data_IF_134394776197
#
_entry.id   IF_134394776197
#
_cell.length_a   1.000
_cell.length_b   1.000
_cell.length_c   1.000
_cell.angle_alpha   90.00
_cell.angle_beta   90.00
_cell.angle_gamma   90.00
#
_symmetry.space_group_name_H-M   'P 1'
#
loop_
_entity.id
_entity.type
_entity.pdbx_description
1 polymer ?
#
# COMPACT_ATOMS: atom_id res chain seq x y z
N UNK A 1 17.45 -9.63 -49.69
CA UNK A 1 16.02 -9.37 -50.17
C UNK A 1 15.41 -11.15 -49.52
N UNK A 2 15.18 -10.94 -48.22
CA UNK A 2 14.71 -12.25 -47.40
C UNK A 2 14.11 -11.62 -46.34
N UNK A 3 12.26 -11.90 -46.58
CA UNK A 3 11.58 -12.04 -45.33
C UNK A 3 11.63 -13.24 -44.66
N UNK A 4 11.67 -13.06 -43.22
CA UNK A 4 11.47 -13.81 -42.24
C UNK A 4 9.94 -14.02 -41.77
N UNK A 5 8.65 -14.61 -41.73
CA UNK A 5 7.85 -14.09 -41.49
C UNK A 5 7.71 -14.90 -40.04
N UNK A 6 7.82 -14.28 -39.09
CA UNK A 6 7.61 -14.66 -37.71
C UNK A 6 6.51 -15.28 -37.11
N UNK A 7 5.62 -15.92 -36.91
CA UNK A 7 4.05 -16.55 -36.64
C UNK A 7 4.20 -16.44 -35.53
N UNK A 8 3.07 -15.25 -35.33
CA UNK A 8 2.24 -14.77 -33.55
C UNK A 8 1.78 -16.18 -33.35
N UNK A 9 2.18 -16.78 -31.97
CA UNK A 9 1.43 -17.46 -31.38
C UNK A 9 1.79 -17.34 -30.05
N UNK A 10 1.56 -16.65 -29.47
CA UNK A 10 1.67 -16.25 -27.61
C UNK A 10 0.50 -15.47 -27.47
N UNK A 11 -0.95 -16.14 -27.04
CA UNK A 11 -2.02 -15.54 -26.88
C UNK A 11 -2.27 -15.64 -25.43
N UNK A 12 -2.12 -14.34 -24.68
CA UNK A 12 -1.80 -14.99 -23.25
C UNK A 12 -1.97 -13.29 -22.13
N UNK A 13 -1.80 -12.28 -22.94
CA UNK A 13 -1.89 -10.99 -22.15
C UNK A 13 -3.11 -9.96 -22.93
N UNK A 14 -3.80 -10.05 -22.11
CA UNK A 14 -4.80 -8.83 -22.08
C UNK A 14 -4.06 -8.05 -22.38
N UNK A 15 -4.30 -6.65 -23.28
CA UNK A 15 -3.90 -5.97 -23.89
C UNK A 15 -4.57 -4.64 -22.81
N UNK A 16 -3.81 -4.19 -21.65
CA UNK A 16 -4.36 -3.09 -21.21
C UNK A 16 -4.51 -1.72 -21.34
N UNK A 17 -5.00 -1.36 -23.02
CA UNK A 17 -4.94 -0.38 -23.60
C UNK A 17 -6.08 0.40 -22.86
N UNK A 18 -5.29 1.18 -21.54
CA UNK A 18 -5.68 2.53 -20.88
C UNK A 18 -5.53 3.46 -21.87
N UNK A 19 -6.09 3.59 -23.05
CA UNK A 19 -6.24 4.86 -23.59
C UNK A 19 -5.81 6.44 -23.36
N UNK A 20 -6.39 6.57 -21.74
CA UNK A 20 -6.03 8.10 -21.14
C UNK A 20 -4.84 7.77 -20.36
N UNK A 21 -4.11 6.77 -20.52
CA UNK A 21 -2.20 6.98 -20.20
C UNK A 21 -1.84 7.84 -21.49
N UNK A 22 -1.98 8.01 -22.63
CA UNK A 22 -1.13 7.88 -23.81
C UNK A 22 -1.18 9.09 -24.31
N UNK A 23 -1.96 10.53 -24.19
CA UNK A 23 -2.21 11.87 -24.74
C UNK A 23 -1.72 13.02 -23.75
N UNK A 24 -0.75 12.57 -22.72
CA UNK A 24 0.26 13.94 -22.21
C UNK A 24 1.33 13.76 -23.38
N UNK A 25 1.54 14.26 -24.02
CA UNK A 25 3.00 14.41 -24.70
C UNK A 25 4.10 14.69 -23.85
N UNK A 26 5.18 13.95 -24.13
CA UNK A 26 6.28 13.78 -23.54
C UNK A 26 7.07 15.20 -23.64
N UNK A 27 7.02 15.82 -22.90
CA UNK A 27 8.14 17.29 -22.84
C UNK A 27 9.19 17.06 -21.64
N UNK A 28 10.22 15.84 -22.48
CA UNK A 28 11.29 15.50 -21.44
C UNK A 28 12.23 16.40 -21.29
N UNK A 29 12.59 17.00 -20.05
CA UNK A 29 13.96 17.57 -20.13
C UNK A 29 14.17 16.72 -18.93
N UNK A 30 13.34 16.06 -17.71
CA UNK A 30 13.90 14.99 -17.04
C UNK A 30 14.67 13.96 -17.45
N UNK A 31 15.49 13.17 -17.13
CA UNK A 31 15.71 11.74 -17.21
C UNK A 31 15.83 10.44 -15.54
N UNK A 32 14.95 11.51 -15.09
CA UNK A 32 14.43 10.92 -13.91
C UNK A 32 13.21 10.44 -13.68
N UNK A 33 12.62 8.96 -13.18
CA UNK A 33 11.32 9.04 -12.94
C UNK A 33 11.28 8.55 -11.42
N UNK A 34 10.14 9.19 -10.32
CA UNK A 34 9.87 8.81 -9.43
C UNK A 34 8.71 7.87 -9.42
N UNK A 35 8.88 6.85 -8.98
CA UNK A 35 8.17 5.10 -9.18
C UNK A 35 7.65 4.90 -7.83
N UNK A 36 5.73 5.38 -7.41
CA UNK A 36 5.38 4.95 -6.77
C UNK A 36 4.71 3.62 -6.98
N UNK A 37 4.98 2.69 -5.45
CA UNK A 37 4.71 1.36 -5.64
C UNK A 37 3.65 0.96 -4.21
N UNK A 38 2.56 0.45 -4.70
CA UNK A 38 1.35 -0.20 -3.57
C UNK A 38 1.35 -1.95 -3.38
N UNK A 39 1.02 -2.26 -2.82
CA UNK A 39 0.97 -3.80 -2.94
C UNK A 39 0.14 -4.48 -4.32
N UNK A 40 -1.41 -3.55 -4.78
CA UNK A 40 -1.99 -3.83 -5.85
C UNK A 40 -3.32 -4.57 -5.37
N UNK A 41 -4.01 -4.90 -6.21
CA UNK A 41 -5.42 -4.88 -6.34
C UNK A 41 -5.83 -5.73 -7.78
N UNK A 42 -6.90 -6.53 -6.97
CA UNK A 42 -7.76 -7.47 -8.32
C UNK A 42 -7.69 -6.13 -9.62
N UNK A 43 -7.59 -6.83 -10.80
CA UNK A 43 -8.29 -5.51 -12.29
C UNK A 43 -9.41 -5.24 -12.28
N UNK A 44 -10.47 -6.11 -12.05
CA UNK A 44 -11.86 -6.80 -12.35
C UNK A 44 -12.68 -6.82 -11.15
N UNK A 45 -13.78 -6.84 -11.20
CA UNK A 45 -14.34 -7.19 -9.68
C UNK A 45 -15.19 -8.41 -10.14
N UNK A 46 -14.53 -9.27 -10.49
CA UNK A 46 -14.65 -11.02 -10.73
C UNK A 46 -13.92 -12.13 -10.23
N UNK A 47 -14.13 -13.39 -10.58
CA UNK A 47 -13.64 -13.73 -9.60
C UNK A 47 -12.19 -14.46 -10.52
N UNK A 48 -11.92 -14.43 -11.44
CA UNK A 48 -10.68 -14.80 -12.27
C UNK A 48 -9.89 -13.93 -11.79
N UNK A 49 -10.11 -12.43 -11.80
CA UNK A 49 -9.47 -11.38 -11.44
C UNK A 49 -8.77 -11.28 -10.20
N UNK A 50 -9.95 -11.24 -9.50
CA UNK A 50 -9.57 -11.70 -7.70
C UNK A 50 -8.25 -13.11 -7.57
N UNK A 51 -8.63 -14.29 -7.97
CA UNK A 51 -8.40 -15.22 -8.53
C UNK A 51 -6.36 -14.59 -8.79
N UNK A 52 -6.56 -14.25 -9.93
CA UNK A 52 -5.39 -13.90 -10.22
C UNK A 52 -4.07 -13.15 -9.42
N UNK A 53 -5.03 -11.71 -8.65
CA UNK A 53 -4.05 -11.14 -8.13
C UNK A 53 -3.80 -11.88 -6.58
N UNK A 54 -4.79 -12.69 -6.32
CA UNK A 54 -4.19 -13.75 -4.87
C UNK A 54 -3.20 -14.84 -5.34
N UNK A 55 -3.42 -15.31 -5.97
CA UNK A 55 -2.37 -16.23 -7.03
C UNK A 55 -0.68 -15.62 -6.67
N UNK A 56 -0.61 -14.99 -7.34
CA UNK A 56 0.71 -13.72 -7.27
C UNK A 56 0.77 -12.97 -5.76
N UNK A 57 -0.17 -12.69 -4.58
CA UNK A 57 0.21 -12.24 -3.94
C UNK A 57 0.56 -13.53 -2.42
N UNK A 58 -0.11 -14.45 -3.22
CA UNK A 58 -0.08 -15.61 -1.92
C UNK A 58 1.60 -16.70 -2.60
N UNK A 59 1.59 -16.17 -4.15
CA UNK A 59 3.17 -16.86 -4.04
C UNK A 59 4.43 -16.89 -3.75
N UNK A 60 4.34 -15.07 -3.26
CA UNK A 60 5.65 -14.76 -3.33
C UNK A 60 6.11 -14.93 -1.96
N UNK A 61 7.25 -15.65 -1.88
CA UNK A 61 8.16 -16.49 -0.70
C UNK A 61 8.65 -15.75 0.05
N UNK A 62 8.73 -14.08 -0.11
CA UNK A 62 8.55 -13.17 1.20
C UNK A 62 7.15 -12.87 1.99
N UNK A 63 5.98 -13.27 1.47
CA UNK A 63 4.88 -13.54 1.96
C UNK A 63 4.70 -13.92 2.64
N UNK A 64 4.44 -15.31 2.10
CA UNK A 64 4.22 -16.47 2.78
C UNK A 64 5.46 -17.67 2.73
N UNK A 65 6.26 -17.57 4.08
CA UNK A 65 7.65 -18.08 4.29
C UNK A 65 7.23 -19.58 4.41
N UNK A 66 6.48 -20.56 3.57
CA UNK A 66 6.69 -22.11 3.48
C UNK A 66 6.75 -22.81 2.83
N UNK A 67 7.65 -24.46 2.90
CA UNK A 67 7.98 -24.53 1.79
C UNK A 67 7.44 -24.62 0.61
N UNK A 68 8.11 -24.69 -0.61
CA UNK A 68 7.27 -23.99 -1.88
C UNK A 68 6.34 -25.32 -2.03
N UNK A 69 6.93 -26.66 -2.01
CA UNK A 69 6.27 -28.34 -2.22
C UNK A 69 5.38 -28.26 -1.73
N UNK A 70 5.32 -28.18 -0.52
CA UNK A 70 3.46 -28.14 0.20
C UNK A 70 2.95 -26.76 -0.15
N UNK A 71 3.70 -25.80 0.21
CA UNK A 71 2.41 -24.53 -0.16
C UNK A 71 1.72 -24.40 -1.59
N UNK A 72 2.48 -24.39 -2.42
CA UNK A 72 1.71 -24.24 -3.82
C UNK A 72 0.92 -25.20 -4.14
N UNK A 73 0.80 -26.38 -4.19
CA UNK A 73 -0.36 -27.30 -4.15
C UNK A 73 -2.01 -26.55 -3.09
N UNK A 74 -1.71 -26.36 -1.92
CA UNK A 74 -2.49 -26.19 -0.99
C UNK A 74 -3.02 -24.97 -1.63
N UNK A 75 -2.25 -23.53 -2.05
CA UNK A 75 -2.91 -22.65 -2.55
C UNK A 75 -3.36 -22.92 -3.64
N UNK A 76 -3.39 -23.79 -4.87
CA UNK A 76 -4.35 -23.93 -6.13
C UNK A 76 -4.73 -24.87 -5.92
N UNK A 77 -4.94 -26.24 -4.66
CA UNK A 77 -6.14 -26.78 -4.91
C UNK A 77 -6.94 -26.02 -3.72
N UNK A 78 -6.53 -25.69 -2.71
CA UNK A 78 -7.60 -25.24 -1.67
C UNK A 78 -7.92 -23.65 -1.62
N UNK A 79 -6.71 -23.23 -1.03
CA UNK A 79 -6.89 -21.53 -1.12
C UNK A 79 -7.57 -20.64 -1.86
N UNK A 80 -7.21 -20.49 -2.86
CA UNK A 80 -7.68 -19.45 -4.16
C UNK A 80 -8.84 -20.63 -4.43
N UNK A 81 -9.39 -21.29 -4.63
CA UNK A 81 -10.63 -22.11 -4.91
C UNK A 81 -11.67 -21.16 -3.68
N UNK A 82 -11.54 -21.16 -2.51
CA UNK A 82 -12.00 -20.61 -1.34
C UNK A 82 -12.25 -19.41 -0.78
N UNK A 83 -11.11 -19.00 -1.26
CA UNK A 83 -10.98 -17.46 -0.90
C UNK A 83 -11.14 -16.63 -2.14
N UNK A 84 -11.12 -16.93 -3.26
CA UNK A 84 -11.08 -16.26 -4.36
C UNK A 84 -13.08 -15.36 -4.18
N UNK A 85 -14.24 -16.20 -3.99
CA UNK A 85 -15.12 -16.33 -3.60
C UNK A 85 -15.78 -15.15 -2.40
N UNK A 86 -15.09 -15.46 -1.28
CA UNK A 86 -14.68 -14.67 -0.03
C UNK A 86 -14.31 -13.26 -0.44
N UNK A 87 -13.57 -13.06 -0.98
CA UNK A 87 -12.59 -11.49 -1.71
C UNK A 87 -12.91 -11.33 -2.25
N UNK A 88 -13.75 -11.78 -3.12
CA UNK A 88 -15.16 -10.90 -4.47
C UNK A 88 -15.62 -10.40 -3.47
N UNK A 89 -16.42 -11.11 -2.50
CA UNK A 89 -17.72 -10.25 -2.06
C UNK A 89 -17.63 -8.93 -1.01
N UNK A 90 -16.24 -9.22 -0.27
CA UNK A 90 -15.48 -8.16 0.32
C UNK A 90 -15.26 -6.91 -0.50
N UNK A 91 -14.32 -6.87 -1.78
CA UNK A 91 -14.41 -5.87 -2.70
C UNK A 91 -15.83 -5.62 -3.42
N UNK A 92 -16.52 -6.50 -3.42
CA UNK A 92 -17.68 -6.06 -3.90
C UNK A 92 -18.26 -4.89 -2.65
N UNK A 93 -18.19 -4.86 -1.38
CA UNK A 93 -18.54 -3.82 -0.91
C UNK A 93 -18.24 -2.42 -0.57
N UNK A 94 -16.80 -2.51 -1.49
CA UNK A 94 -15.89 -1.35 -1.63
C UNK A 94 -15.14 -0.75 -2.45
N UNK A 95 -15.71 -1.82 -3.70
CA UNK A 95 -15.30 -1.28 -5.05
C UNK A 95 -16.25 -0.03 -5.76
N UNK A 96 -15.69 0.76 -5.65
CA UNK A 96 -16.39 2.22 -6.85
C UNK A 96 -16.55 2.33 -8.12
N UNK A 97 -16.59 3.35 -8.81
CA UNK A 97 -16.94 3.80 -10.12
C UNK A 97 -15.50 3.85 -10.98
N UNK A 98 -14.47 3.94 -10.05
CA UNK A 98 -13.06 4.07 -10.47
C UNK A 98 -12.39 2.88 -10.32
N UNK A 99 -13.03 2.21 -9.63
CA UNK A 99 -12.91 0.20 -9.09
C UNK A 99 -12.26 0.10 -8.26
N UNK A 100 -10.88 -0.48 -7.87
CA UNK A 100 -10.90 -0.86 -6.32
C UNK A 100 -10.17 0.12 -5.85
N UNK A 101 -10.43 1.21 -4.80
CA UNK A 101 -10.32 1.97 -3.92
C UNK A 101 -8.92 1.94 -3.74
N UNK A 102 -7.81 1.28 -4.00
CA UNK A 102 -6.51 0.90 -3.29
C UNK A 102 -5.53 1.66 -4.40
N UNK A 103 -6.53 1.28 -6.31
CA UNK A 103 -5.73 1.63 -7.36
C UNK A 103 -6.48 2.98 -8.05
N UNK A 104 -7.49 3.32 -7.72
CA UNK A 104 -7.91 4.76 -7.62
C UNK A 104 -7.36 6.00 -6.92
N UNK A 105 -7.25 5.54 -5.63
CA UNK A 105 -6.48 6.79 -4.99
C UNK A 105 -4.99 6.73 -5.41
N UNK A 106 -4.35 5.63 -5.83
CA UNK A 106 -3.34 5.48 -6.02
C UNK A 106 -3.02 6.31 -7.23
N UNK A 107 -3.55 6.00 -8.07
CA UNK A 107 -3.39 7.03 -9.74
C UNK A 107 -3.81 8.61 -9.33
N UNK A 108 -4.56 8.92 -8.57
CA UNK A 108 -4.75 10.23 -7.98
C UNK A 108 -3.56 10.60 -7.31
N UNK A 109 -2.56 9.86 -6.57
CA UNK A 109 -1.49 10.59 -5.96
C UNK A 109 -0.29 10.50 -6.80
N UNK A 110 -0.32 9.72 -8.06
CA UNK A 110 0.71 9.94 -9.03
C UNK A 110 0.16 11.41 -9.63
N UNK A 111 -0.73 11.55 -9.96
CA UNK A 111 -1.30 12.89 -10.85
C UNK A 111 -1.08 13.97 -9.96
N UNK A 112 -1.30 13.88 -9.00
CA UNK A 112 -1.04 15.13 -8.04
C UNK A 112 0.73 15.37 -7.56
N UNK A 113 0.84 14.30 -7.28
CA UNK A 113 2.88 14.14 -7.42
C UNK A 113 3.59 14.73 -8.48
N UNK A 114 2.91 14.19 -10.01
CA UNK A 114 2.99 14.91 -11.17
C UNK A 114 2.88 16.08 -11.13
N UNK A 115 1.84 16.57 -11.10
CA UNK A 115 1.63 18.29 -11.04
C UNK A 115 2.61 18.97 -10.30
N UNK A 116 2.67 18.17 -8.75
CA UNK A 116 4.13 18.90 -7.79
C UNK A 116 5.56 19.02 -8.40
N UNK A 117 5.92 17.81 -9.75
CA UNK A 117 7.27 17.60 -9.89
C UNK A 117 6.85 17.72 -11.18
N UNK A 118 6.59 18.72 -12.08
CA UNK A 118 6.14 18.79 -12.90
C UNK A 118 7.46 18.81 -14.50
N UNK A 119 8.58 19.72 -13.69
CA UNK A 119 9.68 19.61 -14.59
C UNK A 119 11.12 18.91 -14.06
N UNK A 120 10.98 18.39 -12.72
CA UNK A 120 11.54 17.66 -12.09
C UNK A 120 12.04 16.31 -12.34
N UNK A 121 10.83 15.72 -12.60
CA UNK A 121 10.62 14.16 -12.76
C UNK A 121 9.46 13.59 -13.38
N UNK A 122 9.48 12.29 -14.28
CA UNK A 122 8.30 11.66 -13.90
C UNK A 122 7.96 11.03 -13.08
N UNK A 123 6.55 10.50 -12.78
CA UNK A 123 5.99 10.21 -11.58
C UNK A 123 5.45 9.07 -12.31
N UNK A 124 5.49 8.12 -12.24
CA UNK A 124 4.49 6.59 -12.65
C UNK A 124 4.29 6.09 -11.13
N UNK A 125 2.90 5.26 -11.76
CA UNK A 125 2.59 4.06 -10.32
C UNK A 125 3.05 2.50 -11.03
N UNK A 126 3.50 1.97 -10.50
CA UNK A 126 3.54 0.58 -10.22
C UNK A 126 2.99 -0.62 -9.36
N UNK A 127 2.47 -1.36 -9.58
CA UNK A 127 1.80 -2.06 -7.79
C UNK A 127 2.77 -3.42 -7.46
N UNK A 128 2.73 -3.66 -7.04
CA UNK A 128 3.75 -5.22 -6.67
C UNK A 128 3.10 -6.58 -6.93
N UNK A 129 1.36 -6.50 -6.98
CA UNK A 129 1.06 -7.48 -7.52
C UNK A 129 -0.52 -7.08 -8.51
N UNK A 130 -0.46 -7.34 -10.01
CA UNK A 130 -1.40 -6.95 -10.58
C UNK A 130 -0.75 -5.41 -11.40
N UNK A 131 -1.98 -5.35 -11.72
CA UNK A 131 -1.40 -3.64 -12.78
C UNK A 131 -1.61 -2.23 -12.31
N UNK A 132 -0.89 -0.95 -12.53
CA UNK A 132 0.11 -1.51 -13.49
C UNK A 132 1.17 -2.40 -12.82
N UNK A 133 1.21 -3.18 -14.10
CA UNK A 133 2.89 -3.92 -13.51
C UNK A 133 4.06 -3.26 -13.67
N UNK A 134 4.96 -3.61 -12.87
CA UNK A 134 6.51 -3.39 -12.78
C UNK A 134 7.12 -2.95 -14.42
N UNK A 135 7.05 -4.20 -14.51
CA UNK A 135 7.85 -4.39 -16.26
C UNK A 135 6.88 -3.26 -17.02
N UNK A 136 5.52 -3.03 -17.29
CA UNK A 136 4.82 -2.35 -18.15
C UNK A 136 5.42 -1.03 -18.20
N UNK A 137 5.67 -0.22 -16.98
CA UNK A 137 6.16 0.55 -16.18
C UNK A 137 7.57 0.82 -16.93
N UNK A 138 8.28 -0.06 -16.40
CA UNK A 138 9.84 0.13 -16.70
C UNK A 138 9.93 0.33 -17.97
N UNK A 139 8.93 -0.43 -19.01
CA UNK A 139 9.19 -0.76 -20.45
C UNK A 139 9.09 0.67 -20.87
N UNK A 140 8.26 1.60 -20.47
CA UNK A 140 7.64 2.80 -20.73
C UNK A 140 9.10 3.74 -20.59
N UNK A 141 9.23 3.67 -19.18
CA UNK A 141 10.58 4.57 -18.59
C UNK A 141 11.83 4.36 -19.37
N UNK A 142 12.10 2.91 -20.05
CA UNK A 142 13.46 2.92 -20.33
C UNK A 142 13.50 3.08 -22.37
N UNK A 143 12.24 3.01 -22.71
CA UNK A 143 11.95 3.55 -23.98
C UNK A 143 11.28 5.16 -24.02
N UNK A 144 11.55 5.44 -23.04
CA UNK A 144 11.43 7.36 -22.78
C UNK A 144 12.84 7.48 -22.66
N UNK A 145 14.08 6.81 -22.39
CA UNK A 145 15.00 7.34 -21.92
C UNK A 145 16.09 8.14 -20.68
N UNK A 146 14.64 7.41 -19.40
CA UNK A 146 15.43 7.88 -18.21
C UNK A 146 16.54 7.02 -18.10
N UNK A 147 17.08 7.46 -16.74
CA UNK A 147 18.42 7.01 -16.79
C UNK A 147 18.24 6.75 -14.96
N UNK A 148 17.63 7.34 -14.63
CA UNK A 148 17.60 7.41 -12.92
C UNK A 148 15.72 7.21 -12.35
N UNK A 149 16.10 6.34 -11.16
CA UNK A 149 14.93 5.62 -10.70
C UNK A 149 14.78 5.81 -9.24
N UNK A 150 13.53 6.62 -8.89
CA UNK A 150 13.71 6.76 -7.35
C UNK A 150 12.46 6.05 -7.36
N UNK A 151 12.27 4.69 -6.29
CA UNK A 151 11.15 4.13 -6.12
C UNK A 151 10.70 4.81 -4.26
N UNK A 152 9.24 5.11 -4.13
CA UNK A 152 8.74 5.09 -2.86
C UNK A 152 7.91 4.10 -3.38
N UNK A 153 7.88 3.21 -2.27
CA UNK A 153 7.23 2.50 -1.25
C UNK A 153 6.02 2.99 -0.60
N UNK A 154 4.72 2.66 -0.84
CA UNK A 154 3.42 3.85 -0.22
C UNK A 154 3.43 3.03 1.15
N UNK A 155 4.54 2.58 1.58
CA UNK A 155 4.55 2.09 2.90
C UNK A 155 5.49 2.73 3.75
N UNK A 156 4.96 3.12 5.03
CA UNK A 156 5.64 4.11 5.92
C UNK A 156 6.31 2.98 6.41
N UNK A 157 5.83 1.96 6.69
CA UNK A 157 6.64 1.32 7.94
C UNK A 157 7.32 0.11 7.42
N UNK A 158 8.40 -0.02 7.18
CA UNK A 158 9.14 -1.23 6.26
C UNK A 158 8.68 -2.31 6.91
N UNK A 159 8.90 -3.25 5.88
CA UNK A 159 8.49 -4.72 6.20
C UNK A 159 8.98 -5.43 5.03
N UNK A 160 9.72 -6.77 5.13
CA UNK A 160 9.75 -7.64 4.12
C UNK A 160 9.23 -8.09 3.17
N UNK A 161 8.26 -7.84 3.74
CA UNK A 161 6.60 -8.84 3.14
C UNK A 161 5.51 -7.20 2.16
N UNK A 162 6.74 -6.36 2.24
CA UNK A 162 5.52 -4.73 1.12
C UNK A 162 6.86 -4.45 0.71
N UNK A 163 8.07 -3.43 1.35
CA UNK A 163 8.67 -2.30 1.20
C UNK A 163 10.16 -3.66 0.03
N UNK A 164 10.58 -4.92 1.17
CA UNK A 164 11.80 -5.26 0.50
C UNK A 164 10.87 -6.63 -1.20
N UNK A 165 9.83 -6.91 -0.60
CA UNK A 165 9.27 -7.26 -2.38
C UNK A 165 9.10 -6.57 -3.67
N UNK A 166 8.87 -5.80 -2.57
CA UNK A 166 9.13 -4.39 -3.92
C UNK A 166 9.93 -4.44 -4.67
N UNK A 167 11.09 -3.96 -3.99
CA UNK A 167 12.72 -3.41 -4.26
C UNK A 167 12.60 -4.72 -5.02
N UNK A 168 13.02 -6.02 -4.60
CA UNK A 168 13.31 -7.18 -4.91
C UNK A 168 12.75 -7.18 -6.80
N UNK A 169 11.47 -6.92 -6.89
CA UNK A 169 10.51 -7.04 -8.20
C UNK A 169 10.76 -6.37 -8.81
N UNK A 170 11.50 -4.99 -8.61
CA UNK A 170 12.12 -3.73 -9.28
C UNK A 170 13.62 -4.41 -9.46
N UNK A 171 14.26 -4.73 -9.45
CA UNK A 171 15.41 -5.48 -9.71
C UNK A 171 15.39 -6.56 -10.77
N UNK A 172 14.29 -7.59 -10.06
CA UNK A 172 14.36 -8.73 -11.11
C UNK A 172 13.90 -8.15 -12.11
N UNK A 173 12.81 -7.12 -12.37
CA UNK A 173 12.03 -6.29 -13.68
C UNK A 173 13.34 -5.73 -14.56
N UNK A 174 14.22 -4.88 -13.69
CA UNK A 174 14.98 -4.63 -14.25
C UNK A 174 15.73 -5.54 -15.40
N UNK A 175 16.53 -6.55 -14.49
CA UNK A 175 16.91 -7.80 -15.00
C UNK A 175 16.46 -8.29 -16.00
N UNK A 176 14.91 -8.30 -16.43
CA UNK A 176 14.74 -9.17 -17.49
C UNK A 176 14.21 -8.12 -18.72
N UNK A 177 14.51 -6.58 -18.66
CA UNK A 177 14.34 -6.08 -19.81
C UNK A 177 15.76 -5.58 -19.51
N UNK A 178 16.67 -5.63 -19.54
CA UNK A 178 18.49 -5.76 -19.48
C UNK A 178 18.27 -3.65 -19.61
N UNK A 179 17.74 -3.50 -18.57
CA UNK A 179 17.38 -2.35 -18.19
C UNK A 179 18.15 -1.81 -16.85
N UNK A 180 19.32 -0.66 -16.83
CA UNK A 180 20.41 -0.43 -15.65
C UNK A 180 20.71 0.91 -15.78
N UNK A 181 19.48 1.55 -15.16
CA UNK A 181 19.09 3.01 -14.66
C UNK A 181 19.98 3.04 -13.57
N UNK A 182 20.47 3.86 -12.74
CA UNK A 182 20.57 4.40 -11.40
C UNK A 182 19.60 4.19 -10.92
N UNK A 183 19.17 3.63 -9.54
CA UNK A 183 18.66 3.49 -8.57
C UNK A 183 18.62 3.90 -7.17
N UNK A 184 17.36 5.32 -6.81
CA UNK A 184 17.35 5.57 -5.64
C UNK A 184 16.03 5.09 -4.97
N UNK A 185 16.32 4.37 -3.30
CA UNK A 185 15.99 3.71 -3.09
C UNK A 185 14.86 4.64 -1.66
N UNK A 186 13.87 4.78 -1.24
CA UNK A 186 13.12 5.03 -0.28
C UNK A 186 12.42 4.11 0.73
N UNK A 187 13.43 3.69 1.94
CA UNK A 187 12.97 2.59 2.21
C UNK A 187 12.02 2.39 3.37
N UNK A 188 11.88 3.77 4.22
CA UNK A 188 10.64 3.81 5.25
C UNK A 188 10.80 5.13 5.59
N UNK A 189 9.78 5.45 6.49
CA UNK A 189 9.61 7.06 6.88
C UNK A 189 8.21 6.91 8.11
N UNK A 190 8.49 6.45 8.81
CA UNK A 190 7.71 6.32 9.66
C UNK A 190 7.60 7.10 10.83
N UNK A 191 8.50 8.24 10.75
CA UNK A 191 8.90 9.27 11.79
C UNK A 191 9.06 10.77 11.03
N UNK A 192 9.29 10.79 9.63
CA UNK A 192 8.71 11.63 9.18
C UNK A 192 8.22 13.26 9.69
N UNK A 193 8.76 14.01 9.34
CA UNK A 193 7.69 15.16 10.07
C UNK A 193 6.54 14.83 9.48
N UNK A 194 6.58 15.51 8.00
CA UNK A 194 5.52 15.39 7.37
C UNK A 194 4.61 14.62 7.26
N UNK A 195 5.42 13.26 7.50
CA UNK A 195 3.83 11.76 7.44
C UNK A 195 3.32 12.29 8.65
N UNK A 196 3.79 12.76 9.98
CA UNK A 196 3.20 13.01 11.44
C UNK A 196 2.15 13.64 11.20
N UNK A 197 2.66 15.18 10.68
CA UNK A 197 1.96 16.36 10.17
C UNK A 197 0.76 15.71 9.52
N UNK A 198 0.87 15.42 8.41
CA UNK A 198 -0.16 14.89 7.60
C UNK A 198 -1.65 14.21 8.81
N UNK A 199 -1.06 13.25 8.72
CA UNK A 199 -1.73 12.56 10.32
C UNK A 199 -2.74 12.97 11.26
N UNK A 200 -1.74 14.15 11.99
CA UNK A 200 -2.64 14.93 13.14
C UNK A 200 -3.20 16.09 12.10
N UNK A 201 -2.91 16.60 10.94
CA UNK A 201 -4.27 17.36 9.97
C UNK A 201 -5.27 16.52 10.13
N UNK A 202 -5.47 15.10 9.37
CA UNK A 202 -6.45 14.44 9.03
C UNK A 202 -7.40 13.94 10.30
N UNK A 203 -6.29 13.85 11.29
CA UNK A 203 -7.61 13.43 13.12
C UNK A 203 -8.41 14.65 12.85
N UNK A 204 -7.29 15.70 13.11
CA UNK A 204 -7.56 17.26 14.01
C UNK A 204 -9.12 17.50 12.93
N UNK A 205 -9.12 17.33 11.46
CA UNK A 205 -10.11 17.92 10.97
C UNK A 205 -11.72 17.55 10.97
N UNK A 206 -11.28 15.79 11.28
CA UNK A 206 -11.96 14.91 11.25
C UNK A 206 -12.52 15.08 13.73
N UNK A 207 -12.21 15.14 13.66
CA UNK A 207 -12.24 15.74 15.49
C UNK A 207 -12.98 16.99 15.61
N UNK A 208 -13.33 18.30 14.53
CA UNK A 208 -14.30 19.56 14.80
C UNK A 208 -15.32 19.32 15.73
N UNK A 209 -16.09 17.84 15.70
CA UNK A 209 -17.16 17.67 16.52
C UNK A 209 -16.89 16.52 17.88
N UNK A 210 -15.55 16.90 18.32
CA UNK A 210 -15.50 16.66 19.37
C UNK A 210 -14.33 15.21 19.61
N UNK A 211 -13.27 15.17 20.12
CA UNK A 211 -12.45 14.56 20.36
C UNK A 211 -13.06 13.04 20.96
N UNK A 212 -12.29 11.88 20.56
CA UNK A 212 -12.66 10.52 21.09
C UNK A 212 -11.67 9.80 21.63
N UNK A 213 -11.76 8.82 22.05
CA UNK A 213 -10.50 7.54 22.27
C UNK A 213 -10.08 7.04 20.80
N UNK A 214 -8.41 7.26 20.89
CA UNK A 214 -7.85 6.99 19.24
C UNK A 214 -7.08 5.70 19.29
N UNK A 215 -7.50 4.74 18.06
CA UNK A 215 -7.30 3.44 17.94
C UNK A 215 -6.46 3.66 16.46
N UNK A 216 -5.28 3.82 16.87
CA UNK A 216 -4.33 3.48 16.11
C UNK A 216 -4.17 2.19 15.40
N UNK A 217 -4.48 1.83 14.50
CA UNK A 217 -4.46 0.53 13.82
C UNK A 217 -3.54 0.49 12.65
N UNK A 218 -3.12 -0.93 13.03
CA UNK A 218 -1.91 -1.38 11.42
C UNK A 218 -2.27 -2.89 10.99
N UNK A 219 -1.63 -3.00 9.94
CA UNK A 219 -1.92 -4.28 9.60
C UNK A 219 -0.66 -5.49 10.56
N UNK A 220 -1.47 -6.92 10.80
CA UNK A 220 -0.68 -7.49 11.66
C UNK A 220 0.51 -7.80 10.64
N UNK A 221 1.48 -8.71 11.19
CA UNK A 221 2.54 -9.66 11.10
C UNK A 221 2.69 -10.89 11.58
N UNK A 222 3.01 -11.97 11.20
CA UNK A 222 3.34 -13.14 11.68
C UNK A 222 4.53 -12.52 12.98
N UNK A 223 4.35 -12.95 13.91
CA UNK A 223 5.54 -12.45 15.15
C UNK A 223 6.68 -13.60 14.72
N UNK A 224 6.93 -14.36 14.12
CA UNK A 224 7.77 -14.77 13.60
C UNK A 224 9.01 -14.11 12.50
N UNK A 225 7.83 -13.18 12.15
CA UNK A 225 8.93 -12.23 11.02
C UNK A 225 9.68 -10.98 11.96
N UNK A 226 8.75 -10.70 12.75
CA UNK A 226 9.75 -9.93 14.18
C UNK A 226 10.89 -10.52 14.88
N UNK A 227 10.77 -11.36 14.91
CA UNK A 227 11.92 -12.90 15.39
C UNK A 227 13.27 -13.32 14.66
N UNK A 228 12.84 -12.60 13.41
CA UNK A 228 14.02 -12.73 12.48
C UNK A 228 14.38 -11.20 11.82
N UNK A 229 14.46 -10.22 13.09
CA UNK A 229 14.66 -8.99 12.94
C UNK A 229 13.91 -8.20 11.65
N UNK A 230 12.47 -8.34 11.71
CA UNK A 230 11.58 -7.66 10.67
C UNK A 230 11.50 -6.00 11.55
N UNK A 231 11.27 -5.00 10.94
CA UNK A 231 11.46 -3.59 11.88
C UNK A 231 10.21 -3.48 12.63
N UNK A 232 9.44 -3.77 11.48
CA UNK A 232 7.63 -3.41 11.26
C UNK A 232 7.01 -3.21 12.61
N UNK A 233 7.16 -3.58 13.58
CA UNK A 233 6.61 -3.26 14.90
C UNK A 233 6.97 -2.40 15.48
N UNK A 234 8.30 -2.49 15.81
CA UNK A 234 8.85 -1.04 16.30
C UNK A 234 8.34 0.43 15.52
N UNK A 235 8.80 -0.05 14.26
CA UNK A 235 8.20 1.47 13.43
C UNK A 235 6.65 1.72 13.93
N UNK A 236 5.59 1.10 13.73
CA UNK A 236 4.35 0.95 13.51
C UNK A 236 4.46 1.88 15.19
N UNK A 237 5.05 1.27 16.19
CA UNK A 237 4.85 1.70 17.76
C UNK A 237 5.63 3.61 17.60
N UNK A 238 6.43 3.37 17.15
CA UNK A 238 7.57 4.56 16.85
C UNK A 238 6.05 5.76 16.01
N UNK A 239 5.90 5.56 14.86
CA UNK A 239 4.46 6.41 13.93
C UNK A 239 3.47 6.08 15.24
N UNK A 240 3.01 4.90 16.16
CA UNK A 240 1.70 6.06 16.67
C UNK A 240 2.17 6.74 18.22
N UNK A 241 3.47 6.63 18.59
CA UNK A 241 4.01 7.55 19.29
C UNK A 241 3.95 9.03 19.05
N UNK A 242 4.81 9.32 17.94
CA UNK A 242 4.98 10.52 17.36
C UNK A 242 3.45 11.13 17.47
N UNK A 243 3.15 10.57 16.65
CA UNK A 243 1.37 10.84 16.28
C UNK A 243 0.53 11.34 17.52
N UNK A 244 0.79 10.28 18.83
CA UNK A 244 -0.33 10.73 19.65
C UNK A 244 0.66 11.79 20.67
N UNK A 245 1.97 12.13 21.17
CA UNK A 245 2.26 13.31 21.26
C UNK A 245 2.25 14.57 20.15
N UNK A 246 2.24 14.40 18.89
CA UNK A 246 1.56 15.66 18.00
C UNK A 246 0.56 16.28 18.29
N UNK A 247 -0.43 15.14 18.73
CA UNK A 247 -1.83 15.70 19.15
C UNK A 247 -2.11 15.96 20.56
N UNK A 248 -1.28 16.02 21.31
CA UNK A 248 -0.93 16.18 22.58
C UNK A 248 -2.14 15.20 23.89
N UNK A 249 -2.29 13.55 23.50
CA UNK A 249 -2.84 12.86 24.20
C UNK A 249 -2.15 12.29 24.96
N UNK A 250 -2.89 12.06 26.41
CA UNK A 250 -2.77 11.46 27.12
C UNK A 250 -2.86 9.92 27.10
N UNK A 251 -1.81 8.83 27.96
CA UNK A 251 -1.83 7.55 27.72
C UNK A 251 -3.24 6.91 27.56
N UNK A 252 -4.53 7.17 28.23
CA UNK A 252 -5.64 6.65 28.38
C UNK A 252 -6.35 7.36 27.31
N UNK A 253 -5.63 8.17 26.16
CA UNK A 253 -6.79 8.28 25.00
C UNK A 253 -6.91 8.02 23.61
N UNK A 254 -5.33 7.25 23.81
CA UNK A 254 -5.08 6.28 22.75
C UNK A 254 -4.57 5.13 22.67
N UNK A 255 -5.04 4.38 22.19
CA UNK A 255 -4.20 2.81 21.99
C UNK A 255 -3.51 2.42 20.63
N UNK A 256 -3.08 1.27 20.72
CA UNK A 256 -2.29 0.75 19.30
C UNK A 256 -3.01 -0.72 19.19
N UNK A 257 -3.37 -0.90 17.75
CA UNK A 257 -3.93 -2.33 17.28
C UNK A 257 -3.20 -3.13 16.54
N UNK A 258 -3.29 -4.19 15.94
CA UNK A 258 -2.66 -4.22 15.09
C UNK A 258 -3.91 -5.71 13.96
N UNK A 259 -4.41 -5.37 13.35
CA UNK A 259 -5.75 -6.26 12.39
C UNK A 259 -5.25 -7.15 11.39
N UNK A 260 -5.86 -7.46 10.81
CA UNK A 260 -6.14 -8.40 9.53
C UNK A 260 -5.67 -9.75 10.07
N UNK A 261 -5.33 -10.41 11.07
CA UNK A 261 -4.78 -11.80 11.66
C UNK A 261 -5.46 -12.65 10.97
N UNK A 262 -4.71 -13.57 10.49
CA UNK A 262 -5.34 -14.66 9.70
C UNK A 262 -4.48 -15.93 9.92
N UNK A 263 -5.03 -17.40 9.15
CA UNK A 263 -4.66 -18.81 10.12
C UNK A 263 -4.37 -18.65 11.58
N UNK A 264 -3.50 -19.95 11.90
CA UNK A 264 -3.20 -20.58 13.36
C UNK A 264 -1.83 -20.05 13.73
N UNK A 265 -1.00 -19.34 13.30
CA UNK A 265 0.50 -19.20 13.75
C UNK A 265 0.06 -17.24 14.52
N UNK A 266 0.90 -17.13 15.44
CA UNK A 266 0.73 -16.18 16.34
C UNK A 266 1.56 -15.28 15.73
N UNK A 267 0.64 -13.91 15.96
CA UNK A 267 0.91 -12.86 15.21
C UNK A 267 1.64 -11.65 16.21
N UNK A 268 1.61 -10.46 15.82
CA UNK A 268 1.81 -9.47 16.53
C UNK A 268 1.11 -8.83 17.40
N UNK A 269 0.67 -8.82 18.45
CA UNK A 269 0.13 -7.70 19.15
C UNK A 269 0.13 -6.64 19.82
N UNK A 270 -0.64 -5.73 20.41
CA UNK A 270 -2.53 -6.73 20.78
C UNK A 270 -3.00 -6.68 19.76
N UNK A 271 -4.38 -7.48 19.48
CA UNK A 271 -5.42 -7.75 18.15
C UNK A 271 -5.86 -6.19 18.32
N UNK A 272 -6.24 -5.84 17.21
CA UNK A 272 -7.18 -4.92 17.23
C UNK A 272 -8.77 -4.71 17.67
N UNK A 273 -9.00 -6.04 17.48
CA UNK A 273 -10.41 -6.73 18.05
C UNK A 273 -10.42 -6.78 18.95
N UNK A 274 -9.17 -6.98 19.99
CA UNK A 274 -9.13 -7.40 21.55
C UNK A 274 -8.51 -5.83 22.27
N UNK A 275 -8.31 -4.90 21.25
CA UNK A 275 -8.15 -3.30 21.72
C UNK A 275 -9.78 -2.95 22.20
N UNK A 276 -10.51 -3.05 21.17
CA UNK A 276 -11.63 -2.86 20.50
C UNK A 276 -12.96 -3.18 22.22
N UNK A 277 -12.68 -4.68 22.36
CA UNK A 277 -13.39 -5.31 23.51
C UNK A 277 -13.17 -4.44 24.87
N UNK A 278 -11.61 -4.71 25.21
CA UNK A 278 -11.12 -4.06 26.69
C UNK A 278 -11.69 -2.52 26.92
N UNK A 279 -11.37 -1.67 25.77
CA UNK A 279 -12.33 -0.49 25.73
C UNK A 279 -13.31 -0.41 26.02
N UNK A 280 -14.41 -1.03 25.42
CA UNK A 280 -15.55 -0.89 26.01
C UNK A 280 -15.65 -2.18 27.48
N UNK A 281 -14.81 -2.54 27.97
CA UNK A 281 -14.88 -3.37 29.31
C UNK A 281 -14.28 -2.14 30.01
N UNK A 282 -13.64 -0.72 30.06
CA UNK A 282 -13.50 -0.30 30.87
C UNK A 282 -13.83 1.21 30.41
N UNK A 283 -15.15 1.28 30.13
CA UNK A 283 -16.38 2.13 29.67
C UNK A 283 -16.17 3.24 28.46
N UNK A 284 -15.29 2.59 27.62
CA UNK A 284 -15.08 3.89 26.26
C UNK A 284 -16.33 3.64 25.44
N UNK A 285 -16.78 4.53 24.68
CA UNK A 285 -17.99 3.90 24.51
C UNK A 285 -17.88 4.77 22.96
N UNK A 286 -17.20 5.60 22.71
CA UNK A 286 -16.73 6.17 21.66
C UNK A 286 -15.83 6.06 21.21
N UNK A 287 -15.07 5.60 20.13
CA UNK A 287 -13.29 5.48 19.44
C UNK A 287 -13.97 5.83 17.97
N UNK A 288 -12.66 6.40 17.63
CA UNK A 288 -11.94 6.85 16.33
C UNK A 288 -11.33 6.22 15.97
N UNK A 289 -10.69 5.65 14.62
CA UNK A 289 -9.75 4.44 14.62
C UNK A 289 -8.75 5.10 13.03
N UNK A 290 -7.89 5.11 13.01
CA UNK A 290 -6.77 5.55 12.10
C UNK A 290 -6.08 4.43 11.19
N UNK A 291 -5.46 4.30 10.46
CA UNK A 291 -4.65 2.91 9.87
C UNK A 291 -3.45 3.62 9.30
N UNK A 292 -2.51 4.11 10.03
CA UNK A 292 -1.39 4.91 9.42
C UNK A 292 -0.50 4.23 8.60
N UNK A 293 -0.73 2.63 8.39
CA UNK A 293 0.40 2.09 7.60
C UNK A 293 -0.03 1.74 5.89
N UNK A 294 -1.61 2.91 5.97
CA UNK A 294 -1.88 2.60 4.74
C UNK A 294 -1.94 4.24 3.77
N UNK A 295 -1.35 4.08 3.28
CA UNK A 295 -1.05 5.53 2.29
C UNK A 295 -2.25 6.10 1.84
N UNK A 296 -3.51 4.69 0.74
CA UNK A 296 -4.85 5.04 0.37
C UNK A 296 -5.72 3.73 1.02
N UNK A 297 -7.10 4.22 0.75
CA UNK A 297 -7.90 3.51 1.55
C UNK A 297 -8.16 2.01 0.54
N UNK A 298 -8.37 1.24 1.25
CA UNK A 298 -8.36 -0.33 0.44
C UNK A 298 -9.25 -1.02 1.18
N UNK A 299 -9.48 -2.79 0.65
CA UNK A 299 -10.44 -3.50 1.71
C UNK A 299 -10.39 -3.34 2.79
N UNK A 300 -8.69 -3.62 3.61
CA UNK A 300 -8.65 -3.61 4.45
C UNK A 300 -9.04 -2.49 5.74
N UNK A 301 -8.64 -1.22 5.21
CA UNK A 301 -9.41 0.09 6.05
C UNK A 301 -11.07 0.14 5.74
N UNK A 302 -11.61 0.11 4.55
CA UNK A 302 -13.00 0.02 4.39
C UNK A 302 -14.39 -1.21 4.52
N UNK A 303 -13.78 -1.99 4.29
CA UNK A 303 -14.42 -3.38 4.87
C UNK A 303 -14.05 -3.96 6.20
N UNK A 304 -12.73 -4.17 6.34
CA UNK A 304 -12.45 -4.92 7.79
C UNK A 304 -12.52 -3.64 8.97
N UNK A 305 -11.71 -2.79 9.18
CA UNK A 305 -12.02 -1.36 9.88
C UNK A 305 -13.76 -0.53 10.15
N UNK A 306 -13.99 -0.37 8.80
CA UNK A 306 -15.40 0.40 8.66
C UNK A 306 -16.46 -0.33 8.95
N UNK A 307 -16.42 -1.44 8.75
CA UNK A 307 -17.72 -2.32 8.69
C UNK A 307 -17.92 -3.35 9.38
N UNK A 308 -16.65 -4.23 9.64
CA UNK A 308 -16.48 -5.66 9.99
C UNK A 308 -16.04 -5.16 12.06
N UNK A 309 -14.91 -4.68 12.37
CA UNK A 309 -14.56 -4.16 13.76
C UNK A 309 -15.82 -2.90 14.26
N UNK A 310 -16.27 -2.05 13.37
CA UNK A 310 -17.12 -1.14 13.48
C UNK A 310 -18.83 -2.01 14.12
N UNK A 311 -18.68 -3.06 13.35
CA UNK A 311 -19.97 -3.76 14.00
C UNK A 311 -19.43 -4.45 15.67
N UNK A 312 -18.54 -5.44 15.09
CA UNK A 312 -18.08 -5.88 16.63
C UNK A 312 -17.83 -4.97 17.59
N UNK A 313 -17.18 -4.01 17.61
CA UNK A 313 -17.51 -2.93 18.92
C UNK A 313 -18.87 -2.40 19.30
N UNK A 314 -19.74 -2.26 18.40
CA UNK A 314 -20.91 -1.83 18.60
C UNK A 314 -21.95 -3.34 19.29
N UNK A 315 -21.51 -4.44 19.04
CA UNK A 315 -21.90 -5.53 19.34
C UNK A 315 -21.38 -5.98 21.13
N UNK A 316 -20.13 -5.55 21.50
CA UNK A 316 -19.77 -5.57 22.53
C UNK A 316 -20.43 -4.40 23.48
N UNK A 317 -21.16 -3.51 22.74
CA UNK A 317 -21.70 -2.37 23.75
C UNK A 317 -21.34 -1.04 23.71
N UNK A 318 -20.28 -0.78 22.96
CA UNK A 318 -20.14 0.29 21.85
C UNK A 318 -21.03 1.54 21.60
N UNK A 319 -20.82 2.72 21.57
CA UNK A 319 -22.10 3.64 20.98
C UNK A 319 -21.78 4.24 19.62
N UNK A 320 -20.51 4.47 19.68
CA UNK A 320 -20.11 5.57 18.23
C UNK A 320 -18.76 4.94 17.79
N UNK A 321 -18.12 4.64 16.64
CA UNK A 321 -17.16 4.09 15.82
C UNK A 321 -16.81 4.91 14.87
N UNK A 322 -16.12 5.63 14.49
CA UNK A 322 -15.91 6.08 13.40
C UNK A 322 -14.42 5.73 12.70
N UNK A 323 -14.44 5.65 11.34
CA UNK A 323 -12.85 4.97 10.67
C UNK A 323 -12.44 6.60 10.00
N UNK A 324 -11.43 7.30 10.38
CA UNK A 324 -10.31 8.40 9.53
C UNK A 324 -9.74 7.90 8.61
N UNK A 325 -10.41 8.23 7.36
CA UNK A 325 -9.79 7.54 6.04
C UNK A 325 -8.44 8.09 5.79
N UNK A 326 -7.56 7.18 5.24
CA UNK A 326 -6.08 7.36 5.06
C UNK A 326 -6.29 8.59 4.08
N UNK A 327 -4.83 8.63 3.99
CA UNK A 327 -4.22 10.38 3.57
C UNK A 327 -4.68 10.56 2.44
N UNK A 328 -4.90 9.20 1.40
CA UNK A 328 -5.31 9.17 0.43
C UNK A 328 -4.72 10.37 -0.76
N UNK A 329 -5.51 11.49 -1.26
CA UNK A 329 -4.60 11.97 -2.31
C UNK A 329 -5.08 13.52 -1.69
N UNK A 330 -4.49 14.03 -0.47
CA UNK A 330 -4.90 14.73 0.08
C UNK A 330 -3.34 15.77 0.06
N UNK A 331 -3.27 16.73 0.09
CA UNK A 331 -2.28 17.95 -0.75
C UNK A 331 -1.64 17.61 0.62
N UNK A 332 -1.72 17.34 1.49
CA UNK A 332 -0.39 17.69 3.09
C UNK A 332 -0.03 16.01 2.90
N UNK A 333 -0.72 15.24 2.18
CA UNK A 333 0.26 13.60 1.53
C UNK A 333 1.01 14.07 1.04
N UNK A 334 0.27 14.58 -0.38
CA UNK A 334 1.13 14.75 -1.38
C UNK A 334 2.66 15.70 -1.36
N UNK A 335 2.37 16.77 -0.54
CA UNK A 335 3.54 17.28 -0.26
C UNK A 335 4.58 16.21 0.62
N UNK A 336 4.04 15.32 1.49
CA UNK A 336 5.11 15.04 2.29
C UNK A 336 5.62 13.51 0.91
N UNK A 337 5.26 13.37 0.18
CA UNK A 337 5.42 12.24 -0.88
C UNK A 337 6.61 13.50 -1.65
N UNK A 338 6.07 14.87 -1.84
CA UNK A 338 6.93 15.60 -2.75
C UNK A 338 8.61 15.73 -1.96
N UNK A 339 8.49 16.01 -0.42
CA UNK A 339 9.64 15.92 0.14
C UNK A 339 10.51 14.77 0.50
N UNK A 340 10.27 14.01 0.35
CA UNK A 340 10.66 12.27 0.38
C UNK A 340 11.54 12.46 -0.69
N UNK A 341 11.07 12.66 -2.02
CA UNK A 341 11.83 12.31 -3.29
C UNK A 341 12.65 13.18 -3.55
N UNK A 342 12.55 14.52 -3.14
CA UNK A 342 13.54 15.82 -3.64
C UNK A 342 14.79 15.64 -3.18
N UNK A 343 15.56 15.36 -2.08
CA UNK A 343 16.80 15.05 -2.24
C UNK A 343 17.45 14.14 -3.38
N UNK A 344 16.51 13.60 -4.22
CA UNK A 344 17.04 12.56 -5.01
C UNK A 344 16.98 13.10 -6.26
N UNK A 345 16.24 13.88 -6.26
CA UNK A 345 15.82 15.12 -7.86
C UNK A 345 16.86 15.65 -8.48
N UNK A 346 17.65 16.57 -7.27
CA UNK A 346 18.79 16.96 -7.30
C UNK A 346 20.12 16.87 -8.61
N UNK A 347 20.07 17.09 -9.02
CA UNK A 347 21.04 16.68 -10.34
C UNK A 347 22.01 17.08 -9.77
N UNK A 348 23.35 16.08 -9.01
CA UNK A 348 24.62 16.71 -8.20
C UNK A 348 25.02 16.97 -9.81
N UNK A 349 25.16 18.15 -10.09
CA UNK A 349 25.66 19.58 -10.43
C UNK A 349 27.17 18.96 -10.76
N UNK A 350 27.68 17.94 -11.74
CA UNK A 350 28.95 17.11 -11.77
C UNK A 350 30.49 18.27 -11.41
N UNK A 351 30.87 17.58 -10.35
CA UNK A 351 32.51 17.77 -10.38
C UNK A 351 33.34 17.15 -11.35
#
# INVERSE_FOLDING_TARGET
MLTIRISSDFAGDADYTDRDFCHERFVMPARTAVILTNLGTPDALEVASVKRFLKEFLSDPLVVRLPRLLWLPLLHGVILPLRSHKTLQAYGRVWGEDGSPLLAYAKKQRQALQQKLFEQAHVELAMRYGNPSYISVLRLLRDAGVDKLVLLPLYPQYSVTTTATSYKHLIDSLKQLDYAPAIEFIGYYPEHPAYIDALAESIRGHWQQGQRHLLISFHGLPQANIDRGDPYQRQCQQSARLLAAKLGLGDDDWSIGYQSRFGKQVWIQPYTSDVLQRLVERGVKAVDVICPGFSADCLETLDEIAVEYRREFLDHGGEQFSYIPALNDRDSHIEMMRQLVEPYLVAHAGN
#
